data_IF_478117678373
#
_entry.id   IF_478117678373
#
_cell.length_a   1.000
_cell.length_b   1.000
_cell.length_c   1.000
_cell.angle_alpha   90.00
_cell.angle_beta   90.00
_cell.angle_gamma   90.00
#
_symmetry.space_group_name_H-M   'P 1'
#
loop_
_entity.id
_entity.type
_entity.pdbx_description
1 polymer ?
#
# COMPACT_ATOMS: atom_id res chain seq x y z
N UNK A 1 -16.21 -11.01 -34.38
CA UNK A 1 -16.13 -9.72 -34.80
C UNK A 1 -15.99 -8.81 -33.80
N UNK A 2 -17.52 -9.12 -33.03
CA UNK A 2 -17.63 -7.89 -32.11
C UNK A 2 -16.96 -8.13 -31.04
N UNK A 3 -16.84 -8.91 -30.51
CA UNK A 3 -15.27 -9.03 -29.25
C UNK A 3 -14.03 -8.93 -29.88
N UNK A 4 -13.68 -8.93 -30.80
CA UNK A 4 -12.59 -8.62 -31.30
C UNK A 4 -12.24 -6.81 -31.44
N UNK A 5 -13.32 -6.09 -32.08
CA UNK A 5 -13.39 -5.11 -31.90
C UNK A 5 -13.37 -4.21 -30.60
N UNK A 6 -14.20 -4.65 -29.69
CA UNK A 6 -14.44 -4.68 -28.08
C UNK A 6 -12.46 -4.34 -27.46
N UNK A 7 -11.76 -5.76 -27.50
CA UNK A 7 -10.36 -6.00 -27.53
C UNK A 7 -9.27 -4.27 -28.17
N UNK A 8 -9.64 -4.52 -28.99
CA UNK A 8 -8.80 -3.30 -29.69
C UNK A 8 -9.25 -2.16 -29.43
N UNK A 9 -10.35 -1.93 -28.95
CA UNK A 9 -10.83 -0.51 -28.54
C UNK A 9 -10.42 -0.49 -26.92
N UNK A 10 -10.38 -1.27 -26.49
CA UNK A 10 -9.80 -1.51 -25.06
C UNK A 10 -8.33 -0.88 -25.52
N UNK A 11 -7.12 -1.76 -26.19
CA UNK A 11 -6.13 -1.46 -26.05
C UNK A 11 -5.86 -0.42 -26.73
N UNK A 12 -6.84 0.29 -27.62
CA UNK A 12 -6.38 1.91 -28.27
C UNK A 12 -6.58 2.91 -27.08
N UNK A 13 -7.38 2.62 -25.95
CA UNK A 13 -7.86 3.86 -24.94
C UNK A 13 -6.62 3.20 -24.11
N UNK A 14 -5.96 2.40 -23.85
CA UNK A 14 -4.41 2.61 -23.04
C UNK A 14 -3.10 2.82 -23.97
N UNK A 15 -3.42 3.36 -24.88
CA UNK A 15 -2.31 3.78 -25.88
C UNK A 15 -2.80 5.33 -25.81
N UNK A 16 -3.70 5.75 -25.74
CA UNK A 16 -3.42 7.36 -26.14
C UNK A 16 -3.49 7.99 -24.72
N UNK A 17 -3.43 7.50 -23.70
CA UNK A 17 -3.08 7.96 -22.57
C UNK A 17 -1.79 8.55 -21.74
N UNK A 18 -0.58 8.75 -22.89
CA UNK A 18 0.84 8.63 -22.96
C UNK A 18 1.13 10.79 -22.58
N UNK A 19 -0.12 11.35 -22.37
CA UNK A 19 0.04 13.12 -22.50
C UNK A 19 0.25 13.13 -20.83
N UNK A 20 1.11 13.73 -21.20
CA UNK A 20 2.47 14.25 -19.63
C UNK A 20 1.37 15.04 -18.75
N UNK A 21 0.66 14.11 -17.51
CA UNK A 21 0.05 14.53 -16.45
C UNK A 21 1.39 14.99 -15.90
N UNK A 22 1.38 16.46 -14.83
CA UNK A 22 1.80 16.77 -13.97
C UNK A 22 2.27 15.54 -13.22
N UNK A 23 3.19 15.36 -12.92
CA UNK A 23 4.02 14.15 -12.00
C UNK A 23 4.43 15.06 -10.43
N UNK A 24 4.86 14.24 -9.76
CA UNK A 24 5.78 14.61 -8.84
C UNK A 24 7.01 13.53 -8.72
N UNK A 25 8.01 14.09 -8.16
CA UNK A 25 9.37 13.35 -8.31
C UNK A 25 8.89 12.19 -7.31
N UNK A 26 8.37 12.97 -5.88
CA UNK A 26 8.99 11.97 -4.47
C UNK A 26 7.40 13.00 -3.75
N UNK A 27 7.03 11.92 -2.93
CA UNK A 27 5.72 12.70 -1.71
C UNK A 27 6.62 11.65 -0.86
N UNK A 28 5.87 12.67 0.79
CA UNK A 28 6.49 12.04 1.70
C UNK A 28 4.80 12.52 2.82
N UNK A 29 4.41 11.51 4.07
CA UNK A 29 3.54 11.59 4.44
C UNK A 29 2.92 10.73 5.60
N UNK A 30 1.41 10.62 5.51
CA UNK A 30 0.87 9.02 6.70
C UNK A 30 0.30 8.41 5.80
N UNK A 31 0.51 7.03 6.10
CA UNK A 31 -0.65 5.88 5.01
C UNK A 31 -1.30 5.20 6.93
N UNK A 32 -2.18 5.05 6.43
CA UNK A 32 -3.37 4.09 7.26
C UNK A 32 -3.87 3.17 7.04
N UNK A 33 -3.60 2.21 7.04
CA UNK A 33 -3.93 0.56 7.02
C UNK A 33 -5.44 0.01 7.81
N UNK A 34 -5.63 -1.44 7.54
CA UNK A 34 -6.76 -2.13 8.52
C UNK A 34 -6.44 -3.02 9.04
N UNK A 35 -4.98 -3.69 8.61
CA UNK A 35 -4.36 -4.79 8.98
C UNK A 35 -3.85 -4.38 10.92
N UNK A 36 -3.60 -5.43 11.51
CA UNK A 36 -2.96 -5.24 13.34
C UNK A 36 -1.98 -4.68 13.15
N UNK A 37 -1.00 -4.99 11.92
CA UNK A 37 1.01 -4.67 12.41
C UNK A 37 0.76 -3.06 11.40
N UNK A 38 -0.10 -2.68 10.43
CA UNK A 38 -0.42 -1.60 9.53
C UNK A 38 -1.31 -0.92 10.06
N UNK A 39 -1.65 0.05 10.93
CA UNK A 39 -2.47 1.04 11.25
C UNK A 39 -2.01 2.29 11.16
N UNK A 40 -0.81 2.35 11.31
CA UNK A 40 -0.38 3.88 10.99
C UNK A 40 1.31 4.14 10.10
N UNK A 41 1.68 4.45 9.41
CA UNK A 41 2.36 4.59 9.12
C UNK A 41 3.01 5.92 8.59
N UNK A 42 4.65 6.27 8.39
CA UNK A 42 5.24 7.37 7.96
C UNK A 42 5.34 6.54 6.63
N UNK A 43 4.62 7.27 5.05
CA UNK A 43 4.76 6.65 3.66
C UNK A 43 5.91 7.76 3.09
N UNK A 44 6.80 7.27 2.30
CA UNK A 44 7.63 7.98 1.13
C UNK A 44 7.41 7.22 0.08
N UNK A 45 7.03 7.79 -0.88
CA UNK A 45 7.07 7.70 -2.68
C UNK A 45 7.64 8.03 -3.30
N UNK A 46 8.35 7.15 -4.03
CA UNK A 46 9.21 8.20 -5.37
C UNK A 46 9.07 7.46 -6.48
N UNK A 47 8.88 8.10 -7.78
CA UNK A 47 9.37 7.70 -9.38
C UNK A 47 10.71 7.61 -10.04
N UNK A 48 11.00 5.63 -9.72
CA UNK A 48 12.34 5.72 -10.55
C UNK A 48 12.20 5.77 -11.90
N UNK A 49 11.22 5.85 -12.52
CA UNK A 49 10.69 5.95 -14.40
C UNK A 49 9.56 6.73 -14.17
N UNK A 50 9.02 7.09 -15.18
CA UNK A 50 7.41 7.14 -15.52
C UNK A 50 7.02 5.80 -16.28
N UNK A 51 6.07 5.42 -15.62
CA UNK A 51 5.27 5.30 -14.58
C UNK A 51 5.56 4.48 -13.86
N UNK A 52 6.94 4.23 -13.47
CA UNK A 52 7.64 3.24 -12.08
C UNK A 52 7.24 4.24 -11.07
N UNK A 53 7.07 3.81 -9.75
CA UNK A 53 6.83 4.09 -8.53
C UNK A 53 7.50 3.24 -7.64
N UNK A 54 8.33 3.45 -6.61
CA UNK A 54 8.67 2.56 -5.06
C UNK A 54 7.84 3.56 -4.34
N UNK A 55 6.97 2.53 -2.82
CA UNK A 55 6.56 3.16 -2.05
C UNK A 55 7.12 2.53 -0.81
N UNK A 56 7.49 3.25 0.04
CA UNK A 56 8.32 2.60 1.40
C UNK A 56 7.48 3.08 2.42
N UNK A 57 7.16 1.78 3.13
CA UNK A 57 5.97 2.77 4.18
C UNK A 57 7.09 1.85 5.76
N UNK A 58 6.68 3.24 6.70
CA UNK A 58 7.54 1.97 8.43
C UNK A 58 6.05 2.48 9.21
N UNK A 59 5.98 1.83 10.17
CA UNK A 59 4.78 2.19 11.05
C UNK A 59 4.56 1.78 12.05
N UNK A 60 3.44 1.54 12.71
CA UNK A 60 3.17 0.16 13.69
C UNK A 60 1.47 -0.02 13.70
N UNK A 61 1.06 -0.84 14.46
CA UNK A 61 0.06 -1.59 15.10
C UNK A 61 -0.54 -2.28 16.05
N UNK A 62 -1.83 -2.12 16.73
CA UNK A 62 -1.54 -2.60 17.55
C UNK A 62 -3.24 -3.96 17.67
N UNK A 63 -3.33 -5.20 17.96
CA UNK A 63 -4.34 -6.16 18.16
C UNK A 63 -4.60 -6.31 19.62
N UNK A 64 -5.93 -5.85 20.08
CA UNK A 64 -6.43 -6.63 21.39
C UNK A 64 -6.63 -8.23 20.89
N UNK A 65 -6.40 -8.81 22.12
CA UNK A 65 -7.22 -10.19 22.45
C UNK A 65 -8.22 -9.96 23.66
N UNK A 66 -9.60 -10.88 23.65
CA UNK A 66 -9.97 -10.71 25.21
C UNK A 66 -10.38 -12.68 25.28
N UNK A 67 -9.12 -12.92 26.30
CA UNK A 67 -9.60 -14.38 26.72
C UNK A 67 -10.34 -14.12 28.06
N UNK A 68 -11.05 -14.98 28.32
CA UNK A 68 -12.26 -15.62 29.78
C UNK A 68 -11.87 -14.73 30.54
N UNK A 69 -10.73 -14.80 31.06
CA UNK A 69 -9.84 -14.05 32.52
C UNK A 69 -8.86 -13.42 32.13
N UNK A 70 -8.52 -12.71 30.74
CA UNK A 70 -7.82 -11.53 30.83
C UNK A 70 -7.94 -11.01 29.63
N UNK A 71 -7.46 -9.50 29.36
CA UNK A 71 -7.38 -9.09 27.82
C UNK A 71 -5.87 -8.51 27.94
N UNK A 72 -5.39 -8.67 26.62
CA UNK A 72 -4.42 -8.01 26.48
C UNK A 72 -4.07 -7.30 25.16
N UNK A 73 -2.60 -6.98 24.75
CA UNK A 73 -2.53 -6.28 23.36
C UNK A 73 -1.21 -6.65 22.94
N UNK A 74 -0.98 -6.50 21.86
CA UNK A 74 0.13 -6.96 21.11
C UNK A 74 0.62 -5.61 20.25
N UNK A 75 1.09 -4.91 20.70
CA UNK A 75 2.12 -4.27 19.75
C UNK A 75 2.63 -4.53 18.50
N UNK A 76 3.03 -4.13 17.02
CA UNK A 76 3.84 -4.23 16.00
C UNK A 76 4.52 -3.15 15.44
N UNK A 77 5.76 -3.16 14.97
CA UNK A 77 6.39 -2.63 14.12
C UNK A 77 6.37 -3.40 12.84
N UNK A 78 6.12 -2.42 11.83
CA UNK A 78 6.16 -3.11 10.49
C UNK A 78 6.91 -1.94 9.51
N UNK A 79 7.81 -2.69 8.71
CA UNK A 79 8.47 -1.92 7.29
C UNK A 79 8.21 -2.78 6.22
N UNK A 80 7.71 -1.93 5.30
CA UNK A 80 6.83 -2.33 3.63
C UNK A 80 7.35 -1.80 2.87
N UNK A 81 7.80 -2.18 1.22
CA UNK A 81 8.29 -1.95 0.29
C UNK A 81 7.03 -2.62 -0.73
N UNK A 82 6.92 -1.91 -1.59
CA UNK A 82 6.41 -1.83 -2.80
C UNK A 82 7.08 -1.17 -4.32
N UNK A 83 6.52 -1.77 -5.39
CA UNK A 83 6.68 -1.18 -6.53
C UNK A 83 5.45 -1.09 -7.12
N UNK A 84 5.33 -0.12 -7.56
CA UNK A 84 3.80 0.42 -8.19
C UNK A 84 3.98 0.98 -9.78
N UNK A 85 3.25 0.28 -10.22
CA UNK A 85 3.24 0.92 -12.04
C UNK A 85 1.71 1.30 -11.90
N UNK A 86 1.77 2.69 -12.94
CA UNK A 86 1.08 3.73 -12.64
C UNK A 86 0.46 4.15 -14.46
N UNK A 87 -0.77 4.08 -14.52
CA UNK A 87 -1.76 4.19 -15.64
C UNK A 87 -2.58 5.55 -15.28
N UNK A 88 -2.68 6.16 -16.88
CA UNK A 88 -2.91 7.84 -16.54
C UNK A 88 -4.56 7.62 -16.86
N UNK A 89 -5.29 8.61 -16.66
CA UNK A 89 -6.85 8.25 -16.44
C UNK A 89 -7.27 9.55 -17.12
N UNK A 90 -7.84 9.56 -17.69
CA UNK A 90 -8.32 11.03 -18.62
C UNK A 90 -9.36 11.94 -17.63
N UNK A 91 -8.36 12.46 -16.51
CA UNK A 91 -8.75 12.90 -15.48
C UNK A 91 -7.55 13.53 -15.07
N UNK A 92 -7.62 14.91 -15.35
CA UNK A 92 -5.95 15.58 -14.45
C UNK A 92 -5.70 15.09 -13.15
N UNK A 93 -4.72 14.71 -12.85
CA UNK A 93 -4.23 14.16 -11.27
C UNK A 93 -4.17 13.32 -11.09
N UNK A 94 -5.83 12.12 -11.72
CA UNK A 94 -6.25 10.82 -11.34
C UNK A 94 -5.19 10.06 -12.29
N UNK A 95 -4.51 8.89 -11.67
CA UNK A 95 -4.03 7.77 -11.77
C UNK A 95 -4.44 6.48 -11.17
N UNK A 96 -4.56 5.13 -11.88
CA UNK A 96 -4.62 4.19 -11.02
C UNK A 96 -3.04 3.09 -11.18
N UNK A 97 -2.92 2.62 -10.34
CA UNK A 97 -1.70 1.38 -10.40
C UNK A 97 -2.07 0.39 -9.93
N UNK A 98 -1.24 -0.89 -10.72
CA UNK A 98 -1.12 -1.98 -10.06
C UNK A 98 0.56 -2.34 -9.30
N UNK A 99 0.94 -3.47 -9.01
CA UNK A 99 2.34 -3.39 -8.39
C UNK A 99 2.18 -4.70 -7.70
N UNK A 100 3.16 -4.77 -6.63
CA UNK A 100 3.65 -5.82 -5.62
C UNK A 100 4.97 -5.30 -4.59
N UNK A 101 4.85 -6.17 -3.45
CA UNK A 101 5.72 -6.01 -2.94
C UNK A 101 5.87 -6.87 -1.41
N UNK A 102 6.51 -6.86 -0.61
CA UNK A 102 6.58 -7.30 0.45
C UNK A 102 6.91 -6.68 1.73
N UNK A 103 6.11 -7.03 3.40
CA UNK A 103 6.29 -6.45 4.07
C UNK A 103 7.06 -7.45 4.84
N UNK A 104 7.48 -6.77 6.47
CA UNK A 104 8.36 -6.83 7.68
C UNK A 104 7.48 -6.58 8.42
N UNK A 105 7.01 -7.46 9.61
CA UNK A 105 6.67 -7.10 11.26
C UNK A 105 7.16 -7.90 12.18
N UNK A 106 7.55 -7.00 13.14
CA UNK A 106 7.67 -8.13 14.36
C UNK A 106 6.70 -7.64 15.73
N UNK A 107 6.30 -8.11 16.13
CA UNK A 107 5.11 -8.37 17.01
C UNK A 107 6.01 -8.19 18.52
N UNK A 108 5.26 -7.58 19.52
CA UNK A 108 5.81 -7.64 20.96
C UNK A 108 4.14 -7.67 21.96
N UNK A 109 4.83 -8.88 22.53
CA UNK A 109 4.12 -9.36 23.17
C UNK A 109 4.74 -9.48 24.93
N UNK A 110 3.56 -9.40 25.85
CA UNK A 110 3.92 -9.57 27.35
C UNK A 110 4.83 -11.30 27.47
N UNK A 111 5.38 -11.61 28.60
CA UNK A 111 6.30 -12.72 28.13
C UNK A 111 5.08 -13.72 28.71
N UNK A 112 4.04 -13.32 29.25
CA UNK A 112 3.14 -14.33 29.65
C UNK A 112 2.54 -14.99 27.98
N UNK A 113 2.23 -14.37 27.05
CA UNK A 113 1.94 -14.44 25.62
C UNK A 113 2.76 -14.53 24.58
N UNK A 114 3.71 -15.27 24.84
CA UNK A 114 4.67 -15.50 24.16
C UNK A 114 4.68 -15.74 22.68
N UNK A 115 3.91 -16.59 22.59
CA UNK A 115 3.14 -17.05 21.18
C UNK A 115 2.34 -16.31 20.12
N UNK A 116 2.60 -14.75 20.81
CA UNK A 116 2.37 -13.80 19.79
C UNK A 116 3.43 -12.88 19.52
N UNK A 117 4.72 -13.20 19.88
CA UNK A 117 5.47 -12.59 19.81
C UNK A 117 6.60 -13.00 18.67
N UNK A 118 7.04 -12.29 17.27
CA UNK A 118 7.66 -12.96 16.49
C UNK A 118 7.67 -12.42 15.32
N UNK A 119 8.09 -12.37 14.58
CA UNK A 119 8.72 -11.75 13.12
C UNK A 119 7.98 -12.28 12.13
N UNK A 120 7.03 -11.68 11.59
CA UNK A 120 6.20 -12.54 9.83
C UNK A 120 6.50 -11.33 8.98
N UNK A 121 6.43 -12.20 8.06
CA UNK A 121 7.21 -11.80 6.59
C UNK A 121 6.05 -12.03 5.48
N UNK A 122 5.38 -11.32 4.69
CA UNK A 122 4.54 -11.21 3.80
C UNK A 122 5.09 -10.83 2.44
N UNK A 123 4.02 -11.34 1.34
CA UNK A 123 4.27 -10.64 -0.19
C UNK A 123 3.23 -10.68 -0.46
N UNK A 124 2.84 -9.22 -0.95
CA UNK A 124 1.39 -8.66 -1.42
C UNK A 124 1.19 -8.13 -2.62
N UNK A 125 0.15 -8.65 -3.75
CA UNK A 125 0.51 -7.45 -4.97
C UNK A 125 -0.55 -6.47 -4.10
N UNK A 126 -0.26 -5.21 -5.15
CA UNK A 126 -1.18 -4.16 -4.72
C UNK A 126 -1.69 -3.64 -6.02
N UNK A 127 -2.75 -2.65 -5.97
CA UNK A 127 -3.88 -2.09 -6.47
C UNK A 127 -4.71 -0.77 -6.04
N UNK A 128 -4.62 -0.02 -6.82
CA UNK A 128 -5.45 1.35 -6.39
C UNK A 128 -5.40 2.34 -7.21
N UNK A 129 -5.64 3.73 -6.66
CA UNK A 129 -5.50 4.93 -7.40
C UNK A 129 -4.85 6.16 -6.67
N UNK A 130 -4.79 6.82 -7.39
CA UNK A 130 -3.44 8.07 -6.93
C UNK A 130 -3.73 9.14 -7.75
N UNK A 131 -4.45 9.95 -6.81
CA UNK A 131 -4.69 11.46 -7.08
C UNK A 131 -3.54 12.56 -6.50
N UNK A 132 -2.72 13.18 -7.06
CA UNK A 132 -2.43 14.68 -7.40
C UNK A 132 -3.01 15.75 -7.26
N UNK A 133 -3.72 16.69 -6.49
CA UNK A 133 -3.99 17.76 -6.70
C UNK A 133 -3.36 18.83 -7.22
N UNK A 134 -3.56 19.50 -8.14
CA UNK A 134 -2.95 20.42 -9.14
C UNK A 134 -2.70 21.89 -8.60
N UNK A 135 -3.55 22.05 -7.70
CA UNK A 135 -3.42 23.69 -7.07
C UNK A 135 -2.18 23.39 -5.38
N UNK A 136 -2.55 22.32 -4.95
CA UNK A 136 -1.52 22.38 -3.67
C UNK A 136 -0.88 21.01 -4.28
N UNK A 137 0.44 21.30 -3.29
CA UNK A 137 1.47 19.91 -3.19
C UNK A 137 1.02 19.08 -2.44
N UNK A 138 -0.42 18.49 -3.03
CA UNK A 138 -0.77 17.10 -2.18
C UNK A 138 -1.38 16.00 -2.61
N UNK A 139 -1.00 14.80 -2.51
CA UNK A 139 -1.36 13.34 -3.30
C UNK A 139 -2.19 12.60 -2.22
N UNK A 140 -3.21 12.27 -2.57
CA UNK A 140 -4.43 11.23 -1.96
C UNK A 140 -4.05 9.18 -3.00
N UNK A 141 -3.83 8.86 -2.07
CA UNK A 141 -3.82 7.38 -2.43
C UNK A 141 -4.83 6.49 -1.68
N UNK A 142 -5.21 5.79 -2.73
CA UNK A 142 -5.89 4.53 -1.54
C UNK A 142 -5.80 2.83 -2.49
N UNK A 143 -5.39 2.40 -1.95
CA UNK A 143 -4.97 0.77 -1.97
C UNK A 143 -5.54 0.03 -1.07
N UNK A 144 -5.37 -1.65 -2.01
CA UNK A 144 -5.71 -2.67 -1.53
C UNK A 144 -4.45 -3.86 -1.15
N UNK A 145 -4.10 -4.37 -0.30
CA UNK A 145 -3.00 -5.18 -0.48
C UNK A 145 -2.91 -6.04 -0.21
N UNK A 146 -3.63 -7.55 -0.57
CA UNK A 146 -3.62 -9.07 -0.22
C UNK A 146 -2.64 -9.80 0.19
N UNK A 147 -2.37 -9.35 1.45
CA UNK A 147 -1.29 -10.07 1.67
C UNK A 147 -0.84 -11.78 2.17
N UNK A 148 -0.42 -12.23 1.83
CA UNK A 148 -0.11 -13.69 2.07
C UNK A 148 1.01 -13.77 2.76
N UNK A 149 1.31 -14.24 3.88
CA UNK A 149 2.00 -14.17 4.87
C UNK A 149 2.96 -15.72 4.34
N UNK A 150 4.02 -15.83 4.62
CA UNK A 150 5.47 -16.81 4.13
C UNK A 150 5.72 -17.43 5.41
N UNK A 151 5.83 -16.35 6.79
CA UNK A 151 6.46 -16.83 7.70
C UNK A 151 5.55 -16.00 8.82
N UNK A 152 4.82 -16.55 9.80
CA UNK A 152 3.69 -15.65 10.71
C UNK A 152 4.02 -16.67 12.28
N UNK A 153 4.07 -15.77 13.33
CA UNK A 153 3.86 -16.40 14.73
C UNK A 153 2.48 -17.51 14.30
N UNK A 154 2.42 -18.49 15.60
CA UNK A 154 1.83 -19.99 15.21
C UNK A 154 0.24 -19.71 15.16
N UNK A 155 -0.58 -18.10 15.20
CA UNK A 155 -2.05 -18.29 15.89
C UNK A 155 -1.96 -17.17 14.79
N UNK A 156 -1.57 -16.48 13.52
CA UNK A 156 -2.02 -15.91 12.54
C UNK A 156 -2.22 -16.23 11.04
N UNK A 157 -3.30 -16.16 10.71
CA UNK A 157 -3.47 -16.30 9.31
C UNK A 157 -2.57 -16.19 8.36
N UNK A 158 -2.58 -16.73 7.34
CA UNK A 158 -1.94 -17.20 6.29
C UNK A 158 -1.79 -15.84 5.30
N UNK A 159 -3.39 -15.69 5.03
CA UNK A 159 -3.86 -14.06 4.56
C UNK A 159 -4.69 -13.37 5.67
N UNK A 160 -3.67 -11.62 5.48
CA UNK A 160 -4.33 -10.39 5.70
C UNK A 160 -4.64 -9.78 4.59
N UNK A 161 -6.15 -9.26 4.62
CA UNK A 161 -6.61 -8.30 3.63
C UNK A 161 -6.22 -6.84 4.24
N UNK A 162 -5.50 -6.02 3.64
CA UNK A 162 -4.99 -4.67 3.89
C UNK A 162 -5.42 -3.52 3.09
N UNK A 163 -6.52 -2.59 3.26
CA UNK A 163 -7.13 -1.67 2.84
C UNK A 163 -6.55 -0.72 3.37
N UNK A 164 -5.78 0.12 2.55
CA UNK A 164 -5.31 1.59 3.07
C UNK A 164 -6.12 3.05 2.19
N UNK A 165 -4.71 3.95 3.04
CA UNK A 165 -5.20 5.53 2.19
C UNK A 165 -3.95 6.28 2.62
N UNK A 166 -3.50 7.18 1.70
CA UNK A 166 -2.29 7.62 2.02
C UNK A 166 -2.68 8.87 1.80
N UNK A 167 -2.16 9.90 2.30
CA UNK A 167 -1.91 11.43 2.40
C UNK A 167 -0.49 11.93 2.50
N UNK A 168 -0.04 12.52 1.41
CA UNK A 168 1.23 12.59 0.95
C UNK A 168 1.98 14.01 0.71
N UNK A 169 2.17 14.83 1.39
CA UNK A 169 3.12 16.14 0.48
C UNK A 169 4.07 15.70 -0.57
N UNK A 170 3.60 16.44 -1.85
CA UNK A 170 4.49 15.99 -2.84
C UNK A 170 5.60 17.10 -2.90
N UNK A 171 7.33 16.35 -3.18
CA UNK A 171 8.17 16.99 -3.15
C UNK A 171 8.55 16.78 -4.90
N UNK A 172 8.87 18.13 -5.48
CA UNK A 172 9.48 18.40 -7.28
C UNK A 172 8.04 17.81 -7.93
N UNK A 173 8.59 19.05 -9.37
CA UNK A 173 7.65 18.51 -10.39
C UNK A 173 8.28 18.03 -11.03
N UNK A 174 7.83 17.08 -12.16
CA UNK A 174 8.69 16.56 -13.41
C UNK A 174 7.68 16.74 -14.45
#
# INVERSE_FOLDING_TARGET
MKKTILLVALTAMFGLAANAQSTYKSAIGGRFGTTYYDVGSVSYKFFVTQPGAIELNFGAGSRGYSYVSDDFRTFYLHFSGAYQHHFNIPVDGLRWFVGGGAVVYNGFANDRYKEYRGVGVGLFPTGGIDYKFSKIPLNLTADVRPTFLVTAPDYYNSFEANVGIAVRYTIGQR
#
